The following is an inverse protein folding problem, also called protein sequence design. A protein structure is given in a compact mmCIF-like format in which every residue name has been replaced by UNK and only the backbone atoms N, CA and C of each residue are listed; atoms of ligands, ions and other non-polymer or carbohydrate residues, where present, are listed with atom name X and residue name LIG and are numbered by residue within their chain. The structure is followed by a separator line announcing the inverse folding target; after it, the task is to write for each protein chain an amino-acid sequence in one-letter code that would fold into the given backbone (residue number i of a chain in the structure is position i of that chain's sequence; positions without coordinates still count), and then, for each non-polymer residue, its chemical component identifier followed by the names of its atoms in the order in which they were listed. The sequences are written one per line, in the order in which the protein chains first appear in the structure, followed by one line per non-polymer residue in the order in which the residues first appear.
data_IF_246962233207
#
_entry.id   IF_246962233207
#
_cell.length_a   1.000
_cell.length_b   1.000
_cell.length_c   1.000
_cell.angle_alpha   90.00
_cell.angle_beta   90.00
_cell.angle_gamma   90.00
#
_symmetry.space_group_name_H-M   'P 1'
#
loop_
_entity.id
_entity.type
_entity.pdbx_description
1 polymer ?
#
# COMPACT_ATOMS: atom_id res chain seq x y z
N UNK A 1 -44.26 -16.60 -28.97
CA UNK A 1 -43.19 -17.38 -30.05
C UNK A 1 -42.19 -17.90 -29.27
N UNK A 2 -41.78 -18.62 -27.79
CA UNK A 2 -40.61 -18.88 -27.54
C UNK A 2 -39.87 -20.53 -28.20
N UNK A 3 -41.34 -20.97 -27.86
CA UNK A 3 -40.89 -22.92 -28.67
C UNK A 3 -41.19 -23.04 -29.83
N UNK A 4 -41.59 -22.09 -30.79
CA UNK A 4 -42.14 -21.95 -31.91
C UNK A 4 -40.55 -22.70 -32.92
N UNK A 5 -40.80 -23.71 -33.49
CA UNK A 5 -39.72 -23.98 -34.85
C UNK A 5 -40.31 -23.54 -36.17
N UNK A 6 -39.52 -23.82 -37.33
CA UNK A 6 -40.22 -23.80 -38.22
C UNK A 6 -38.92 -24.72 -39.70
N UNK A 7 -39.11 -24.83 -40.82
CA UNK A 7 -38.33 -25.58 -41.59
C UNK A 7 -38.27 -24.92 -43.02
N UNK A 8 -38.88 -23.32 -43.10
CA UNK A 8 -39.30 -22.55 -44.03
C UNK A 8 -37.48 -22.26 -44.38
N UNK A 9 -37.28 -22.22 -45.45
CA UNK A 9 -35.49 -21.64 -45.63
C UNK A 9 -36.12 -19.78 -46.38
N UNK A 10 -35.37 -18.81 -45.70
CA UNK A 10 -35.58 -17.65 -46.34
C UNK A 10 -33.83 -17.10 -46.09
N UNK A 11 -33.44 -16.83 -47.79
CA UNK A 11 -32.49 -16.60 -48.22
C UNK A 11 -32.64 -14.79 -48.35
N UNK A 12 -33.16 -13.80 -47.90
CA UNK A 12 -33.29 -12.55 -47.84
C UNK A 12 -32.86 -11.55 -47.62
N UNK A 13 -32.59 -10.49 -48.21
CA UNK A 13 -31.95 -9.04 -47.05
C UNK A 13 -33.16 -8.59 -46.04
N UNK A 14 -32.63 -8.17 -45.10
CA UNK A 14 -33.40 -7.25 -44.36
C UNK A 14 -32.68 -6.44 -43.33
N UNK A 15 -32.56 -5.49 -43.19
CA UNK A 15 -32.03 -4.34 -42.62
C UNK A 15 -32.71 -3.50 -41.74
N UNK A 16 -32.72 -3.63 -40.28
CA UNK A 16 -33.39 -2.62 -39.33
C UNK A 16 -32.77 -2.86 -38.03
N UNK A 17 -32.24 -1.65 -37.43
CA UNK A 17 -32.13 -1.41 -35.95
C UNK A 17 -32.90 -1.92 -35.29
N UNK A 18 -32.84 -1.63 -34.01
CA UNK A 18 -33.72 -2.59 -32.74
C UNK A 18 -34.33 -3.52 -33.30
N UNK A 19 -34.50 -4.35 -34.21
CA UNK A 19 -35.47 -5.35 -34.65
C UNK A 19 -35.83 -5.43 -33.19
N UNK A 20 -37.80 -6.53 -33.56
CA UNK A 20 -38.46 -6.68 -33.27
C UNK A 20 -39.40 -7.88 -33.83
N UNK A 21 -39.74 -8.15 -33.45
CA UNK A 21 -41.27 -9.57 -34.56
C UNK A 21 -42.23 -8.36 -35.38
N UNK A 22 -42.12 -7.50 -34.43
CA UNK A 22 -43.41 -6.86 -35.27
C UNK A 22 -42.84 -6.45 -36.54
N UNK A 23 -41.74 -6.28 -36.72
CA UNK A 23 -41.15 -5.52 -38.15
C UNK A 23 -40.71 -6.49 -39.05
N UNK A 24 -41.09 -8.23 -38.92
CA UNK A 24 -40.88 -8.86 -40.10
C UNK A 24 -42.24 -9.18 -40.64
N UNK A 25 -42.26 -9.45 -41.60
CA UNK A 25 -43.10 -10.07 -42.68
C UNK A 25 -43.44 -11.75 -41.99
N UNK A 26 -44.56 -12.28 -42.37
CA UNK A 26 -44.78 -13.74 -42.11
C UNK A 26 -43.71 -14.15 -42.79
N UNK A 27 -43.31 -14.14 -44.03
CA UNK A 27 -42.36 -14.98 -44.72
C UNK A 27 -41.04 -14.75 -43.92
N UNK A 28 -40.43 -13.58 -43.95
CA UNK A 28 -39.43 -13.29 -42.96
C UNK A 28 -39.49 -13.82 -41.38
N UNK A 29 -40.24 -14.01 -40.57
CA UNK A 29 -40.30 -14.52 -39.67
C UNK A 29 -40.48 -16.09 -39.51
N UNK A 30 -41.38 -16.64 -40.58
CA UNK A 30 -40.65 -17.95 -40.63
C UNK A 30 -39.40 -18.56 -41.11
N UNK A 31 -38.70 -17.80 -41.93
CA UNK A 31 -37.42 -18.00 -41.92
C UNK A 31 -36.22 -17.37 -40.94
N UNK A 32 -36.71 -16.64 -40.41
CA UNK A 32 -36.02 -16.50 -38.85
C UNK A 32 -36.08 -17.63 -38.09
N UNK A 33 -37.04 -18.06 -37.68
CA UNK A 33 -37.78 -19.08 -36.59
C UNK A 33 -36.82 -20.30 -37.50
N UNK A 34 -36.88 -21.03 -38.81
CA UNK A 34 -35.64 -22.03 -39.20
C UNK A 34 -34.54 -21.49 -38.68
N UNK A 35 -33.79 -20.47 -38.80
CA UNK A 35 -32.87 -20.13 -38.57
C UNK A 35 -32.65 -20.54 -37.43
N UNK A 36 -33.31 -19.69 -36.46
CA UNK A 36 -33.06 -20.03 -34.98
C UNK A 36 -33.26 -21.54 -34.35
N UNK A 37 -33.98 -22.36 -34.64
CA UNK A 37 -34.35 -23.34 -34.76
C UNK A 37 -32.82 -24.45 -35.03
N UNK A 38 -31.86 -24.02 -35.94
CA UNK A 38 -30.59 -24.42 -36.64
C UNK A 38 -29.35 -23.48 -35.34
N UNK A 39 -29.85 -22.39 -34.81
CA UNK A 39 -28.52 -22.13 -34.07
C UNK A 39 -28.93 -22.35 -32.68
N UNK A 40 -30.09 -22.62 -31.81
CA UNK A 40 -30.31 -23.54 -30.93
C UNK A 40 -29.78 -24.90 -31.09
N UNK A 41 -30.00 -26.04 -31.81
CA UNK A 41 -29.54 -27.28 -31.92
C UNK A 41 -27.53 -26.89 -32.38
N UNK A 42 -26.75 -25.83 -31.93
CA UNK A 42 -25.68 -25.88 -32.62
C UNK A 42 -25.49 -25.17 -33.90
N UNK A 43 -26.28 -25.25 -34.90
CA UNK A 43 -25.60 -24.97 -36.09
C UNK A 43 -25.77 -23.75 -36.70
N UNK A 44 -24.59 -22.86 -36.98
CA UNK A 44 -24.17 -21.71 -37.18
C UNK A 44 -24.38 -21.12 -38.60
N UNK A 45 -25.36 -20.66 -39.42
CA UNK A 45 -25.57 -20.28 -40.83
C UNK A 45 -25.41 -18.52 -40.96
N UNK A 46 -25.03 -17.95 -42.21
CA UNK A 46 -24.88 -16.72 -42.24
C UNK A 46 -26.38 -16.15 -42.42
N UNK A 47 -27.01 -14.84 -41.19
CA UNK A 47 -28.28 -14.84 -42.19
C UNK A 47 -27.85 -12.87 -41.86
N UNK A 48 -28.60 -12.30 -42.24
CA UNK A 48 -29.03 -10.69 -41.76
C UNK A 48 -28.60 -10.17 -40.55
N UNK A 49 -27.57 -9.39 -39.98
CA UNK A 49 -26.90 -8.80 -39.03
C UNK A 49 -28.81 -8.41 -37.96
N UNK A 50 -29.01 -7.80 -38.50
CA UNK A 50 -30.52 -7.63 -38.01
C UNK A 50 -31.41 -8.37 -37.57
N UNK A 51 -31.39 -9.95 -37.53
CA UNK A 51 -31.57 -10.82 -37.27
C UNK A 51 -31.21 -11.49 -36.21
N UNK A 52 -29.71 -11.60 -36.87
CA UNK A 52 -28.74 -12.12 -35.46
C UNK A 52 -29.11 -11.08 -34.21
N UNK A 53 -29.01 -9.89 -34.10
CA UNK A 53 -29.16 -8.98 -33.01
C UNK A 53 -30.65 -9.29 -32.24
N UNK A 54 -31.95 -9.88 -32.83
CA UNK A 54 -33.02 -10.40 -32.76
C UNK A 54 -32.83 -11.03 -31.69
N UNK A 55 -31.99 -12.27 -32.10
CA UNK A 55 -31.79 -13.49 -31.20
C UNK A 55 -30.40 -13.31 -30.51
N UNK A 56 -30.21 -12.65 -30.61
CA UNK A 56 -29.31 -11.57 -29.14
C UNK A 56 -30.20 -10.90 -27.98
N UNK A 57 -31.21 -10.31 -28.54
CA UNK A 57 -32.47 -10.25 -27.70
C UNK A 57 -33.05 -10.92 -27.30
N UNK A 58 -33.68 -11.80 -27.95
CA UNK A 58 -34.51 -12.92 -27.08
C UNK A 58 -33.86 -13.91 -25.52
N UNK A 59 -32.34 -13.88 -26.17
CA UNK A 59 -31.68 -14.28 -24.90
C UNK A 59 -31.31 -12.98 -23.92
N UNK A 60 -31.39 -11.86 -24.25
CA UNK A 60 -31.42 -11.47 -22.93
C UNK A 60 -32.56 -11.05 -22.56
N UNK A 61 -34.04 -11.27 -22.92
CA UNK A 61 -35.20 -11.37 -22.41
C UNK A 61 -35.12 -12.45 -21.82
N UNK A 62 -33.95 -13.51 -21.50
CA UNK A 62 -34.26 -14.76 -21.01
C UNK A 62 -35.34 -16.07 -21.81
N UNK A 63 -36.20 -15.33 -23.30
CA UNK A 63 -36.23 -16.43 -24.21
C UNK A 63 -35.55 -17.51 -24.65
N UNK A 64 -36.00 -18.84 -24.37
CA UNK A 64 -35.32 -19.90 -24.56
C UNK A 64 -34.00 -20.45 -23.94
N UNK A 65 -34.46 -19.46 -22.68
CA UNK A 65 -33.13 -19.64 -21.36
C UNK A 65 -33.58 -20.00 -20.10
N UNK A 66 -33.09 -20.90 -19.34
CA UNK A 66 -34.15 -21.33 -17.79
C UNK A 66 -33.13 -20.69 -16.93
N UNK A 67 -31.93 -19.89 -16.71
CA UNK A 67 -31.91 -19.32 -15.76
C UNK A 67 -30.44 -17.75 -16.58
N UNK A 68 -30.24 -17.07 -15.71
CA UNK A 68 -29.25 -15.85 -16.04
C UNK A 68 -27.87 -17.02 -16.43
N UNK A 69 -27.57 -17.81 -15.93
CA UNK A 69 -26.51 -18.78 -16.15
C UNK A 69 -26.38 -19.09 -17.37
N UNK A 70 -27.32 -20.53 -17.81
CA UNK A 70 -28.24 -20.75 -19.02
C UNK A 70 -28.06 -19.53 -20.37
N UNK A 71 -28.50 -18.76 -20.25
CA UNK A 71 -28.77 -17.33 -20.96
C UNK A 71 -27.03 -16.71 -21.12
N UNK A 72 -26.19 -16.57 -20.21
CA UNK A 72 -24.71 -16.17 -20.53
C UNK A 72 -23.78 -17.25 -21.12
N UNK A 73 -24.14 -18.53 -20.74
CA UNK A 73 -23.36 -19.72 -21.24
C UNK A 73 -23.98 -20.03 -22.82
N UNK A 74 -25.17 -19.62 -23.14
CA UNK A 74 -25.70 -19.36 -24.57
C UNK A 74 -25.16 -18.13 -25.47
N UNK A 75 -24.57 -17.35 -25.00
CA UNK A 75 -24.53 -16.04 -25.35
C UNK A 75 -23.10 -15.93 -25.73
N UNK A 76 -22.47 -16.96 -24.83
CA UNK A 76 -20.44 -17.57 -25.24
C UNK A 76 -20.77 -18.52 -25.89
N UNK A 77 -21.66 -19.23 -26.12
CA UNK A 77 -21.67 -20.65 -27.14
C UNK A 77 -22.05 -19.53 -28.67
N UNK A 78 -22.85 -18.91 -28.32
CA UNK A 78 -22.93 -17.79 -30.12
C UNK A 78 -21.76 -17.32 -30.31
N UNK A 79 -21.44 -16.51 -29.36
CA UNK A 79 -19.78 -16.46 -29.36
C UNK A 79 -18.56 -16.73 -30.57
N UNK A 80 -18.76 -18.33 -29.55
CA UNK A 80 -17.76 -19.46 -30.15
C UNK A 80 -18.48 -19.70 -31.35
N UNK A 81 -19.52 -19.90 -31.68
CA UNK A 81 -20.13 -20.65 -32.80
C UNK A 81 -20.10 -19.70 -33.96
N UNK A 82 -20.83 -18.72 -33.88
CA UNK A 82 -20.97 -17.78 -34.82
C UNK A 82 -19.88 -16.70 -34.93
N UNK A 83 -19.30 -15.71 -33.97
CA UNK A 83 -18.59 -14.83 -34.35
C UNK A 83 -17.05 -15.27 -34.56
N UNK A 84 -16.69 -16.22 -33.66
CA UNK A 84 -15.64 -16.97 -33.76
C UNK A 84 -15.41 -17.94 -35.15
N UNK A 85 -16.24 -18.31 -35.70
CA UNK A 85 -16.35 -18.75 -37.13
C UNK A 85 -16.50 -17.86 -37.97
N UNK A 86 -15.93 -16.25 -37.93
CA UNK A 86 -16.03 -15.66 -39.13
C UNK A 86 -17.66 -15.38 -39.81
N UNK A 87 -18.44 -15.44 -39.29
CA UNK A 87 -19.93 -15.35 -39.79
C UNK A 87 -20.41 -13.86 -39.12
N UNK A 88 -19.82 -13.51 -37.49
CA UNK A 88 -20.16 -12.24 -37.36
C UNK A 88 -19.16 -11.34 -37.47
N UNK A 89 -18.84 -10.00 -36.87
CA UNK A 89 -18.11 -8.85 -36.77
C UNK A 89 -17.24 -8.70 -35.39
N UNK A 90 -16.87 -7.88 -35.82
CA UNK A 90 -15.90 -7.09 -34.16
C UNK A 90 -17.01 -6.26 -33.23
N UNK A 91 -17.96 -5.55 -34.26
CA UNK A 91 -19.10 -4.75 -33.40
C UNK A 91 -20.08 -5.54 -32.96
N UNK A 92 -20.84 -6.59 -33.31
CA UNK A 92 -21.27 -7.81 -32.92
C UNK A 92 -20.46 -8.06 -31.68
N UNK A 93 -19.35 -8.80 -31.84
CA UNK A 93 -17.99 -9.27 -30.67
C UNK A 93 -18.48 -8.22 -29.26
N UNK A 94 -18.03 -7.12 -29.49
CA UNK A 94 -18.07 -5.62 -28.41
C UNK A 94 -19.45 -5.62 -27.96
N UNK A 95 -20.49 -6.09 -28.58
CA UNK A 95 -21.69 -5.58 -28.05
C UNK A 95 -22.43 -6.70 -26.68
N UNK A 96 -21.73 -7.87 -27.66
CA UNK A 96 -22.11 -9.16 -27.20
C UNK A 96 -21.49 -9.28 -25.56
N UNK A 97 -20.15 -9.29 -25.62
CA UNK A 97 -19.58 -8.86 -24.30
C UNK A 97 -20.04 -8.24 -23.57
N UNK A 98 -20.28 -6.38 -24.26
CA UNK A 98 -20.97 -5.73 -23.36
C UNK A 98 -22.61 -6.33 -22.26
N UNK A 99 -22.75 -6.69 -22.90
CA UNK A 99 -24.58 -7.31 -22.74
C UNK A 99 -24.28 -8.57 -21.77
N UNK A 100 -23.25 -9.33 -22.20
CA UNK A 100 -23.13 -10.32 -21.12
C UNK A 100 -22.94 -9.51 -19.38
N UNK A 101 -21.44 -8.79 -19.57
CA UNK A 101 -21.04 -8.15 -18.19
C UNK A 101 -22.74 -7.34 -17.53
N UNK A 102 -23.09 -6.20 -18.33
CA UNK A 102 -24.29 -5.59 -18.01
C UNK A 102 -25.38 -6.36 -17.38
N UNK A 103 -25.59 -7.39 -17.81
CA UNK A 103 -26.43 -8.89 -17.83
C UNK A 103 -26.24 -9.48 -16.44
N UNK A 104 -25.03 -9.76 -16.84
CA UNK A 104 -24.20 -10.48 -14.85
C UNK A 104 -23.99 -9.90 -13.92
N UNK A 105 -24.23 -8.06 -14.07
CA UNK A 105 -24.47 -7.32 -13.14
C UNK A 105 -25.35 -6.97 -12.24
N UNK A 106 -26.41 -6.73 -13.49
CA UNK A 106 -27.81 -6.35 -13.26
C UNK A 106 -28.40 -7.67 -12.81
N UNK A 107 -28.26 -9.03 -13.29
CA UNK A 107 -28.77 -10.18 -12.69
C UNK A 107 -28.43 -10.80 -11.29
N UNK A 108 -27.62 -9.88 -10.73
CA UNK A 108 -26.60 -10.13 -9.53
C UNK A 108 -26.18 -11.44 -9.42
N UNK A 109 -25.51 -11.72 -10.57
CA UNK A 109 -24.83 -13.13 -10.78
C UNK A 109 -23.13 -13.04 -9.72
N UNK A 110 -22.69 -13.83 -9.58
CA UNK A 110 -21.19 -13.84 -8.64
C UNK A 110 -20.23 -12.96 -9.32
N UNK A 111 -19.59 -12.30 -8.83
CA UNK A 111 -18.33 -11.66 -9.40
C UNK A 111 -17.42 -11.70 -9.95
N UNK A 112 -17.25 -12.96 -9.88
CA UNK A 112 -16.22 -13.91 -10.65
C UNK A 112 -16.69 -14.25 -12.34
N UNK A 113 -18.23 -13.92 -11.92
CA UNK A 113 -19.01 -14.55 -13.44
C UNK A 113 -18.95 -13.46 -14.47
N UNK A 114 -19.50 -12.19 -13.07
CA UNK A 114 -19.27 -10.67 -14.19
C UNK A 114 -17.93 -10.36 -14.63
N UNK A 115 -17.09 -10.55 -13.84
CA UNK A 115 -15.24 -9.90 -14.56
C UNK A 115 -14.97 -10.90 -15.93
N UNK A 116 -15.46 -11.99 -15.91
CA UNK A 116 -15.60 -12.90 -17.18
C UNK A 116 -15.61 -12.14 -18.65
N UNK A 117 -16.60 -11.55 -18.31
CA UNK A 117 -17.21 -11.03 -20.01
C UNK A 117 -17.15 -9.30 -19.61
N UNK A 118 -16.27 -8.58 -18.41
CA UNK A 118 -15.77 -7.54 -18.26
C UNK A 118 -15.08 -7.19 -19.49
N UNK A 119 -14.86 -5.91 -19.38
CA UNK A 119 -13.65 -5.16 -20.49
C UNK A 119 -12.43 -5.74 -19.89
N UNK A 120 -11.91 -6.03 -20.25
CA UNK A 120 -10.20 -6.68 -19.99
C UNK A 120 -9.11 -5.27 -19.84
N UNK A 121 -9.37 -4.25 -21.03
CA UNK A 121 -8.66 -2.94 -20.47
C UNK A 121 -9.19 -1.83 -19.10
N UNK A 122 -10.35 -2.27 -19.05
CA UNK A 122 -10.81 -1.76 -17.86
C UNK A 122 -10.76 -1.84 -16.75
N UNK A 123 -10.69 -4.24 -16.73
CA UNK A 123 -10.02 -4.57 -15.71
C UNK A 123 -8.58 -4.66 -15.33
N UNK A 124 -7.78 -4.79 -16.40
CA UNK A 124 -6.42 -4.42 -16.40
C UNK A 124 -6.14 -3.10 -15.46
N UNK A 125 -6.68 -1.98 -15.92
CA UNK A 125 -7.02 -0.56 -15.11
C UNK A 125 -6.93 -0.66 -13.78
N UNK A 126 -8.25 -1.80 -13.16
CA UNK A 126 -8.49 -1.36 -11.80
C UNK A 126 -7.65 -2.46 -11.51
N UNK A 127 -6.81 -3.38 -11.82
CA UNK A 127 -5.91 -4.16 -11.24
C UNK A 127 -4.66 -3.44 -10.92
N UNK A 128 -4.60 -2.28 -11.53
CA UNK A 128 -3.05 -1.34 -11.90
C UNK A 128 -3.70 -0.44 -10.33
N UNK A 129 -4.65 0.30 -10.85
CA UNK A 129 -5.62 1.35 -9.58
C UNK A 129 -5.44 0.45 -7.92
N UNK A 130 -5.67 -0.74 -7.84
CA UNK A 130 -5.53 -1.62 -6.44
C UNK A 130 -4.06 -1.80 -6.11
N UNK A 131 -3.03 -1.43 -6.89
CA UNK A 131 -1.69 -2.24 -6.79
C UNK A 131 -0.97 -0.28 -6.23
N UNK A 132 -1.23 0.39 -6.97
CA UNK A 132 -1.09 1.80 -7.20
C UNK A 132 -1.42 2.67 -6.04
N UNK A 133 -2.64 2.45 -5.68
CA UNK A 133 -3.60 2.85 -4.08
C UNK A 133 -2.96 2.33 -2.67
N UNK A 134 -2.49 0.97 -2.93
CA UNK A 134 -1.66 0.33 -1.40
C UNK A 134 -0.21 0.10 -1.89
N UNK A 135 0.81 0.90 -2.26
CA UNK A 135 2.08 0.66 -2.33
C UNK A 135 2.61 -0.30 -1.38
N UNK A 136 2.60 -0.14 -0.12
CA UNK A 136 3.07 -1.37 0.89
C UNK A 136 2.33 -2.12 0.97
N UNK A 137 1.27 -2.82 0.47
CA UNK A 137 1.05 -4.19 0.40
C UNK A 137 1.60 -5.49 -0.70
N UNK A 138 2.04 -4.64 -1.94
CA UNK A 138 2.62 -4.98 -3.11
C UNK A 138 4.05 -5.09 -2.84
N UNK A 139 4.24 -6.32 -4.00
CA UNK A 139 6.07 -5.93 -4.24
C UNK A 139 6.20 -5.46 -5.42
N UNK A 140 7.48 -5.49 -5.97
CA UNK A 140 8.46 -4.26 -6.39
C UNK A 140 7.61 -4.98 -8.19
N UNK A 141 7.77 -6.06 -8.25
CA UNK A 141 7.53 -6.45 -9.72
C UNK A 141 6.07 -5.94 -9.69
N UNK A 142 5.08 -6.12 -8.77
CA UNK A 142 3.28 -6.04 -9.41
C UNK A 142 3.33 -4.19 -9.12
N UNK A 143 4.14 -3.61 -8.78
CA UNK A 143 3.82 -1.88 -8.31
C UNK A 143 4.64 -2.02 -9.70
N UNK A 144 5.80 -1.84 -10.12
CA UNK A 144 6.71 -1.36 -11.74
C UNK A 144 5.15 -2.33 -12.87
N UNK A 145 4.90 -3.35 -12.33
CA UNK A 145 3.54 -3.76 -13.91
C UNK A 145 2.35 -2.66 -13.35
N UNK A 146 1.84 -2.26 -12.51
CA UNK A 146 1.04 -1.16 -12.42
C UNK A 146 1.15 0.33 -12.73
N UNK A 147 2.51 0.38 -12.64
CA UNK A 147 3.37 1.33 -13.24
C UNK A 147 3.05 1.75 -15.01
N UNK A 148 3.61 0.11 -15.62
CA UNK A 148 3.29 0.26 -16.52
C UNK A 148 2.09 0.61 -17.39
N UNK A 149 1.25 -0.32 -16.79
CA UNK A 149 -0.36 0.03 -16.97
C UNK A 149 -0.72 1.37 -17.17
N UNK A 150 -0.45 2.41 -16.75
CA UNK A 150 -0.49 3.25 -17.44
C UNK A 150 0.62 4.30 -17.90
N UNK A 151 2.15 4.33 -17.35
CA UNK A 151 3.00 4.87 -18.34
C UNK A 151 3.50 4.35 -19.56
N UNK A 152 2.66 3.16 -20.20
CA UNK A 152 2.56 2.36 -21.15
C UNK A 152 4.00 1.73 -21.41
N UNK A 153 4.88 1.43 -23.07
CA UNK A 153 5.88 0.96 -23.39
C UNK A 153 7.01 1.39 -23.20
N UNK A 154 6.83 2.85 -22.73
CA UNK A 154 8.16 3.80 -22.18
C UNK A 154 8.72 3.24 -21.56
N UNK A 155 8.13 3.00 -20.28
CA UNK A 155 8.69 2.34 -19.20
C UNK A 155 9.61 1.04 -19.38
N UNK A 156 8.82 -0.12 -20.21
CA UNK A 156 9.70 -1.09 -20.11
C UNK A 156 10.69 -1.31 -21.11
N UNK A 157 10.32 -0.36 -21.85
CA UNK A 157 11.51 -0.09 -22.93
C UNK A 157 12.98 0.76 -23.03
N UNK A 158 12.77 1.57 -21.60
CA UNK A 158 13.66 2.38 -20.67
C UNK A 158 15.32 2.07 -20.10
N UNK A 159 15.93 3.11 -20.84
CA UNK A 159 17.02 2.87 -20.82
C UNK A 159 17.62 1.67 -19.39
N UNK A 160 17.09 2.25 -18.44
CA UNK A 160 17.14 1.74 -16.80
C UNK A 160 17.03 0.33 -16.51
N UNK A 161 15.68 0.31 -17.23
CA UNK A 161 15.14 -0.95 -17.09
C UNK A 161 15.89 -2.19 -17.87
N UNK A 162 16.78 -1.71 -19.41
CA UNK A 162 17.65 -2.38 -19.85
C UNK A 162 18.86 -2.32 -19.34
N UNK A 163 19.33 -2.06 -18.89
CA UNK A 163 20.53 -1.77 -17.80
C UNK A 163 20.74 -2.93 -16.50
N UNK A 164 19.74 -2.51 -15.87
CA UNK A 164 18.99 -3.96 -14.75
C UNK A 164 17.55 -3.93 -14.68
N UNK A 165 16.77 -4.49 -15.02
CA UNK A 165 15.30 -5.16 -14.58
C UNK A 165 15.09 -5.19 -12.89
N UNK A 166 15.56 -5.77 -12.63
CA UNK A 166 15.27 -5.69 -11.13
C UNK A 166 15.61 -4.82 -10.35
N UNK A 167 16.92 -3.71 -10.61
CA UNK A 167 17.27 -2.68 -10.08
C UNK A 167 15.96 -1.55 -10.30
N UNK A 168 15.43 -1.71 -11.90
CA UNK A 168 14.58 -0.59 -12.55
C UNK A 168 13.09 -1.01 -11.52
N UNK A 169 12.80 -2.37 -11.24
CA UNK A 169 11.32 -2.18 -10.72
C UNK A 169 11.14 -1.98 -9.53
N UNK A 170 12.64 -2.36 -8.57
CA UNK A 170 12.46 -1.99 -7.23
C UNK A 170 13.23 -0.21 -6.97
N UNK A 171 13.72 0.50 -7.78
CA UNK A 171 13.83 1.48 -8.13
C UNK A 171 12.52 2.65 -8.56
N UNK A 172 11.71 2.42 -9.43
CA UNK A 172 10.49 2.94 -9.65
C UNK A 172 9.60 2.83 -8.32
N UNK A 173 9.50 1.06 -7.93
CA UNK A 173 8.05 1.16 -6.80
C UNK A 173 8.95 1.50 -5.59
N UNK A 174 9.89 1.78 -5.41
CA UNK A 174 10.32 3.21 -4.07
C UNK A 174 10.10 3.80 -4.84
N UNK A 175 10.23 4.65 -5.32
CA UNK A 175 9.95 5.99 -5.72
C UNK A 175 8.62 6.48 -5.71
N UNK A 176 7.67 5.50 -6.52
CA UNK A 176 5.97 5.51 -6.54
C UNK A 176 5.74 5.05 -4.81
N UNK A 177 6.29 4.70 -3.88
CA UNK A 177 6.10 4.11 -2.23
C UNK A 177 6.48 5.74 -1.70
N UNK A 178 7.35 6.20 -1.87
CA UNK A 178 7.85 6.95 -1.16
C UNK A 178 7.31 8.37 -1.73
N UNK A 179 6.56 9.01 -2.73
CA UNK A 179 5.43 9.69 -3.30
C UNK A 179 4.58 9.21 -2.91
N UNK A 180 3.82 8.56 -2.65
CA UNK A 180 2.59 8.20 -2.27
C UNK A 180 2.62 8.10 -0.17
N UNK A 181 3.59 8.27 0.37
CA UNK A 181 3.73 8.29 1.59
C UNK A 181 3.78 10.13 1.97
N UNK A 182 4.87 10.87 1.18
CA UNK A 182 5.32 12.09 1.20
C UNK A 182 4.44 13.18 0.48
N UNK A 183 3.90 13.10 -0.31
CA UNK A 183 3.92 13.81 -1.09
C UNK A 183 2.32 13.85 -0.12
N UNK A 184 1.69 15.36 0.35
CA UNK A 184 0.87 16.22 0.35
C UNK A 184 0.56 17.24 0.04
N UNK A 185 -0.30 17.43 -1.23
CA UNK A 185 -0.63 19.09 -1.71
C UNK A 185 -2.43 19.01 -1.91
N UNK A 186 -2.53 20.28 -1.45
CA UNK A 186 -4.01 20.09 -1.16
C UNK A 186 -5.12 19.33 -0.73
N UNK A 187 -4.05 18.96 0.59
CA UNK A 187 -4.85 17.38 1.42
C UNK A 187 -4.84 16.32 0.84
N UNK A 188 -4.29 16.24 -0.44
CA UNK A 188 -4.34 14.85 -1.02
C UNK A 188 -2.82 14.22 -1.23
N UNK A 189 -2.92 12.94 -1.14
CA UNK A 189 -1.97 12.06 -1.39
C UNK A 189 -1.73 11.97 -3.09
N UNK A 190 -0.30 11.64 -3.18
CA UNK A 190 0.10 11.03 -4.62
C UNK A 190 -1.30 10.46 -5.53
N UNK A 191 -1.78 9.10 -5.01
CA UNK A 191 -2.73 8.46 -5.93
C UNK A 191 -3.80 9.19 -6.36
N UNK A 192 -4.04 10.18 -5.22
CA UNK A 192 -5.65 10.78 -5.35
C UNK A 192 -5.33 12.20 -6.36
N UNK A 193 -3.74 12.67 -6.09
CA UNK A 193 -3.61 13.80 -7.25
C UNK A 193 -3.36 13.11 -8.55
N UNK A 194 -2.92 11.70 -8.86
CA UNK A 194 -3.03 11.53 -10.43
C UNK A 194 -4.27 11.16 -11.10
N UNK A 195 -5.21 9.98 -10.10
CA UNK A 195 -6.03 9.65 -10.42
C UNK A 195 -7.27 9.96 -9.77
N UNK A 196 -7.86 10.91 -9.19
CA UNK A 196 -8.73 11.29 -8.23
C UNK A 196 -9.25 10.52 -7.30
N UNK A 197 -10.68 10.33 -7.14
CA UNK A 197 -11.45 9.42 -5.92
C UNK A 197 -12.18 8.88 -6.80
N UNK A 198 -13.25 8.01 -6.54
CA UNK A 198 -14.27 7.21 -6.97
C UNK A 198 -15.17 8.15 -6.64
N UNK A 199 -16.02 7.97 -8.14
CA UNK A 199 -17.22 9.36 -7.93
C UNK A 199 -18.17 8.09 -8.73
N UNK A 200 -19.28 8.06 -8.59
CA UNK A 200 -20.57 7.93 -9.12
C UNK A 200 -21.27 8.57 -10.76
N UNK A 201 -21.05 7.91 -11.47
CA UNK A 201 -21.58 8.54 -13.23
C UNK A 201 -22.55 7.69 -12.59
N UNK A 202 -24.04 8.24 -13.89
CA UNK A 202 -24.78 7.53 -14.71
C UNK A 202 -24.64 6.46 -15.15
N UNK A 203 -24.76 5.16 -14.74
CA UNK A 203 -25.00 4.07 -15.82
C UNK A 203 -25.96 3.27 -16.28
N UNK A 204 -26.14 3.02 -17.33
CA UNK A 204 -27.83 2.57 -18.55
C UNK A 204 -27.31 0.96 -18.80
N UNK A 205 -27.57 0.35 -18.19
CA UNK A 205 -27.44 -1.41 -18.31
C UNK A 205 -27.82 -1.97 -20.00
N UNK A 206 -27.76 -2.15 -20.88
CA UNK A 206 -27.90 -3.15 -21.33
C UNK A 206 -28.61 -2.04 -22.73
N UNK A 207 -28.08 -0.82 -22.55
CA UNK A 207 -28.03 0.64 -23.71
C UNK A 207 -27.58 -0.21 -24.92
N UNK A 208 -28.94 -0.06 -25.96
CA UNK A 208 -28.62 -0.66 -26.93
C UNK A 208 -28.60 -1.65 -27.47
N UNK A 209 -29.96 -2.22 -26.21
CA UNK A 209 -30.38 -3.43 -26.61
C UNK A 209 -31.60 -3.14 -26.64
N UNK A 210 -32.80 -4.12 -27.36
CA UNK A 210 -34.36 -4.24 -27.06
C UNK A 210 -34.34 -5.05 -26.07
N UNK A 211 -34.63 -4.95 -24.90
CA UNK A 211 -34.96 -5.82 -23.91
C UNK A 211 -36.30 -4.96 -22.67
N UNK A 212 -36.64 -6.01 -22.25
CA UNK A 212 -38.65 -5.74 -21.21
C UNK A 212 -37.67 -6.59 -19.71
N UNK A 213 -37.58 -5.97 -18.80
CA UNK A 213 -37.16 -5.95 -17.41
C UNK A 213 -38.50 -5.88 -16.78
N UNK A 214 -39.35 -6.95 -16.34
CA UNK A 214 -40.83 -6.74 -15.72
C UNK A 214 -40.60 -6.40 -14.11
N UNK A 215 -39.53 -6.69 -13.86
CA UNK A 215 -39.33 -6.81 -12.24
C UNK A 215 -37.58 -5.83 -12.20
N UNK A 216 -37.40 -4.62 -12.50
CA UNK A 216 -36.75 -4.14 -12.52
C UNK A 216 -35.95 -3.65 -11.38
N UNK A 217 -34.74 -3.86 -10.91
CA UNK A 217 -33.95 -3.88 -9.75
C UNK A 217 -34.46 -2.22 -8.75
N UNK A 218 -34.99 -2.67 -7.58
CA UNK A 218 -35.34 -1.22 -7.44
C UNK A 218 -34.01 -0.44 -6.25
N UNK A 219 -33.87 -1.50 -5.59
CA UNK A 219 -31.98 -0.96 -5.19
C UNK A 219 -31.19 -2.15 -4.80
N UNK A 220 -30.34 -1.68 -5.38
CA UNK A 220 -29.01 -2.96 -5.51
C UNK A 220 -27.73 -2.31 -5.16
N UNK A 221 -26.56 -2.83 -4.91
CA UNK A 221 -25.51 -2.69 -4.64
C UNK A 221 -24.68 -3.70 -5.00
N UNK A 222 -23.68 -3.69 -5.83
CA UNK A 222 -23.01 -4.93 -6.85
C UNK A 222 -21.49 -4.22 -7.12
N UNK A 223 -20.75 -4.80 -6.41
CA UNK A 223 -19.09 -4.82 -6.00
C UNK A 223 -18.79 -5.91 -6.84
N UNK A 224 -17.66 -5.22 -8.32
CA UNK A 224 -17.27 -5.85 -8.85
C UNK A 224 -16.08 -6.09 -8.99
N UNK A 225 -15.27 -5.38 -7.82
CA UNK A 225 -14.20 -5.24 -7.50
C UNK A 225 -13.46 -3.93 -6.28
N UNK A 226 -12.53 -4.08 -6.11
CA UNK A 226 -12.33 -3.16 -5.35
C UNK A 226 -12.52 -1.21 -6.02
N UNK A 227 -12.08 -1.35 -6.75
CA UNK A 227 -12.24 -0.06 -7.75
C UNK A 227 -13.42 0.08 -8.01
N UNK A 228 -14.40 -1.12 -8.71
CA UNK A 228 -15.45 -0.63 -9.66
C UNK A 228 -16.85 -1.33 -8.93
N UNK A 229 -17.98 -0.05 -8.61
CA UNK A 229 -19.29 -0.91 -8.36
C UNK A 229 -20.35 -0.09 -8.75
N UNK A 230 -21.62 -1.21 -8.87
CA UNK A 230 -22.49 -0.69 -9.28
C UNK A 230 -24.15 -0.50 -8.70
N UNK A 231 -24.33 0.69 -8.46
CA UNK A 231 -25.27 1.11 -7.77
C UNK A 231 -26.51 1.36 -7.98
N UNK A 232 -27.73 0.43 -8.11
CA UNK A 232 -29.19 0.82 -8.31
C UNK A 232 -30.15 1.78 -6.76
N UNK A 233 -30.57 2.64 -7.15
CA UNK A 233 -31.42 2.92 -6.21
C UNK A 233 -32.62 3.92 -6.87
N UNK A 234 -33.98 3.37 -6.44
CA UNK A 234 -35.12 4.14 -7.52
C UNK A 234 -35.31 3.34 -8.17
N UNK A 235 -34.48 2.45 -9.22
CA UNK A 235 -34.80 1.92 -10.66
C UNK A 235 -33.93 2.79 -11.33
N UNK A 236 -32.73 3.80 -11.00
CA UNK A 236 -31.43 4.49 -11.81
C UNK A 236 -30.34 3.52 -11.52
N UNK A 237 -29.28 3.41 -12.23
CA UNK A 237 -28.33 2.94 -12.08
C UNK A 237 -27.35 3.67 -12.45
N UNK A 238 -25.96 3.85 -11.40
CA UNK A 238 -24.77 4.24 -11.52
C UNK A 238 -23.75 3.03 -10.85
N UNK A 239 -22.56 3.80 -11.96
CA UNK A 239 -21.06 3.44 -11.41
C UNK A 239 -20.41 4.38 -10.71
N UNK A 240 -19.65 3.67 -9.83
CA UNK A 240 -18.47 4.18 -8.99
C UNK A 240 -17.70 4.03 -9.40
N UNK A 241 -16.48 4.00 -9.89
CA UNK A 241 -15.03 3.84 -10.52
C UNK A 241 -14.40 5.09 -10.33
N UNK A 242 -12.97 4.94 -10.62
CA UNK A 242 -11.99 5.68 -10.57
C UNK A 242 -11.47 6.11 -12.35
N UNK A 243 -12.57 7.07 -12.92
CA UNK A 243 -13.04 7.53 -14.52
C UNK A 243 -12.05 8.57 -14.81
N UNK A 244 -11.68 8.10 -16.21
CA UNK A 244 -10.47 8.66 -16.62
C UNK A 244 -10.39 9.90 -16.79
N UNK A 245 -11.80 10.64 -16.81
CA UNK A 245 -11.64 12.45 -16.96
C UNK A 245 -10.81 13.07 -15.42
N UNK A 246 -11.06 12.23 -15.04
CA UNK A 246 -9.87 12.70 -13.58
C UNK A 246 -8.76 11.96 -12.91
N UNK A 247 -8.08 11.36 -14.40
CA UNK A 247 -6.56 10.97 -14.44
C UNK A 247 -5.31 12.18 -15.59
N UNK A 248 -4.87 12.56 -14.11
CA UNK A 248 -3.84 13.42 -14.58
C UNK A 248 -2.65 12.99 -15.38
N UNK A 249 -2.88 12.66 -16.24
CA UNK A 249 -1.70 12.16 -16.56
C UNK A 249 -0.40 12.61 -17.17
N UNK A 250 -0.32 14.00 -17.20
CA UNK A 250 1.00 15.05 -17.06
C UNK A 250 1.49 14.91 -15.77
N UNK A 251 0.82 14.83 -14.63
CA UNK A 251 1.38 14.44 -13.36
C UNK A 251 2.23 13.06 -13.50
N UNK A 252 1.10 12.57 -13.46
CA UNK A 252 1.23 10.89 -13.39
C UNK A 252 2.86 10.50 -14.73
N UNK A 253 2.91 10.92 -15.78
CA UNK A 253 3.70 10.44 -17.01
C UNK A 253 5.14 11.58 -16.37
N UNK A 254 4.99 12.68 -15.54
CA UNK A 254 5.89 13.76 -15.19
C UNK A 254 6.84 12.90 -13.88
N UNK A 255 6.27 12.25 -13.31
CA UNK A 255 7.14 12.10 -12.11
C UNK A 255 7.82 10.41 -12.69
N UNK A 256 7.08 9.82 -14.24
CA UNK A 256 7.88 8.82 -14.30
C UNK A 256 9.16 8.66 -15.32
N UNK A 257 8.80 10.08 -16.16
CA UNK A 257 9.77 10.46 -16.82
C UNK A 257 10.97 10.88 -15.94
N UNK A 258 10.68 11.80 -15.30
CA UNK A 258 11.62 11.91 -14.19
C UNK A 258 12.48 11.44 -13.55
N UNK A 259 11.88 10.23 -12.88
CA UNK A 259 12.49 8.85 -12.04
C UNK A 259 13.58 8.63 -13.00
N UNK A 260 13.05 8.47 -14.80
CA UNK A 260 14.22 7.41 -16.05
C UNK A 260 15.05 8.25 -16.04
N UNK A 261 14.63 9.75 -16.23
CA UNK A 261 16.06 10.70 -16.13
C UNK A 261 17.22 10.73 -14.97
N UNK A 262 16.69 10.64 -13.76
CA UNK A 262 17.50 10.81 -12.56
C UNK A 262 18.41 9.53 -12.67
N UNK A 263 17.55 8.67 -12.47
CA UNK A 263 18.14 6.68 -12.98
C UNK A 263 19.34 6.73 -13.82
N UNK A 264 18.96 7.05 -14.85
CA UNK A 264 19.77 7.05 -16.05
C UNK A 264 20.95 7.83 -15.26
N UNK A 265 21.36 8.30 -14.87
CA UNK A 265 22.44 9.44 -14.37
C UNK A 265 22.64 8.42 -13.37
N UNK A 266 22.52 8.59 -11.86
CA UNK A 266 22.29 7.80 -10.84
C UNK A 266 23.05 6.05 -11.56
N UNK A 267 22.16 5.31 -12.13
CA UNK A 267 23.46 4.13 -12.62
C UNK A 267 24.10 4.02 -13.41
N UNK A 268 23.95 5.48 -14.62
CA UNK A 268 25.21 5.51 -16.24
C UNK A 268 24.43 4.90 -17.05
N UNK A 269 22.98 4.82 -17.03
CA UNK A 269 22.47 3.98 -17.74
C UNK A 269 22.07 4.79 -19.28
N UNK A 270 23.05 4.76 -20.48
CA UNK A 270 22.66 5.95 -21.15
C UNK A 270 22.10 7.21 -21.18
N UNK A 271 22.60 8.22 -21.96
CA UNK A 271 22.16 9.21 -22.30
C UNK A 271 20.86 9.75 -21.62
N UNK A 272 20.89 11.27 -20.41
CA UNK A 272 19.77 11.67 -20.03
C UNK A 272 18.64 12.20 -20.67
N UNK A 273 17.75 11.92 -20.04
CA UNK A 273 16.30 12.30 -21.21
C UNK A 273 16.57 14.09 -21.24
N UNK A 274 16.42 14.98 -21.87
CA UNK A 274 16.39 16.47 -21.63
C UNK A 274 14.89 16.75 -20.48
N UNK A 275 15.68 17.50 -19.97
CA UNK A 275 15.02 18.38 -18.35
C UNK A 275 14.01 19.10 -18.86
N UNK A 276 12.78 18.94 -17.81
CA UNK A 276 11.86 20.05 -18.38
C UNK A 276 11.27 20.42 -16.80
N UNK A 277 11.40 21.52 -16.79
CA UNK A 277 11.08 22.48 -15.87
C UNK A 277 9.20 22.36 -15.15
N UNK A 278 8.63 21.99 -15.68
CA UNK A 278 7.64 21.23 -15.17
C UNK A 278 7.47 19.81 -14.44
N UNK A 279 8.59 19.07 -14.87
CA UNK A 279 8.64 17.84 -14.39
C UNK A 279 9.52 18.26 -13.07
N UNK A 280 10.20 19.16 -12.95
CA UNK A 280 11.24 19.57 -11.59
C UNK A 280 11.27 19.29 -10.30
N UNK A 281 9.25 19.22 -9.72
CA UNK A 281 8.65 18.96 -8.73
C UNK A 281 9.31 17.30 -8.31
N UNK A 282 9.13 16.86 -8.92
CA UNK A 282 9.45 15.18 -8.99
C UNK A 282 11.39 15.29 -8.24
N UNK A 283 11.62 16.20 -8.59
CA UNK A 283 13.23 15.28 -8.42
C UNK A 283 13.61 15.17 -6.94
N UNK A 284 13.01 16.52 -5.89
CA UNK A 284 13.25 16.22 -4.71
C UNK A 284 12.86 14.84 -4.10
N UNK A 285 11.73 13.99 -4.63
CA UNK A 285 11.77 12.90 -4.12
C UNK A 285 11.84 11.86 -4.87
N UNK A 286 12.89 12.15 -5.93
CA UNK A 286 13.62 11.36 -6.51
C UNK A 286 15.27 10.58 -6.10
N UNK A 287 15.34 12.18 -5.70
CA UNK A 287 16.86 12.33 -5.26
C UNK A 287 16.94 11.35 -3.59
N UNK A 288 15.86 11.93 -2.63
CA UNK A 288 15.75 11.12 -1.66
C UNK A 288 15.95 9.63 -1.28
N UNK A 289 14.88 8.74 -2.70
CA UNK A 289 14.76 8.07 -2.72
C UNK A 289 16.52 7.26 -2.88
N UNK A 290 17.18 7.80 -4.13
CA UNK A 290 18.69 7.45 -4.26
C UNK A 290 19.56 7.73 -3.57
N UNK A 291 19.34 8.90 -2.24
CA UNK A 291 20.10 8.93 -1.08
C UNK A 291 20.03 7.75 -0.45
N UNK A 292 18.93 6.90 0.26
CA UNK A 292 17.92 6.24 0.66
C UNK A 292 18.94 4.99 0.35
N UNK A 293 18.89 4.71 -1.17
CA UNK A 293 19.27 3.50 -1.90
C UNK A 293 20.95 3.63 -1.65
N UNK A 294 21.68 4.71 -1.84
CA UNK A 294 23.41 4.68 -1.48
C UNK A 294 23.32 4.21 -0.42
N UNK A 295 22.98 4.79 0.91
CA UNK A 295 22.89 4.15 2.02
C UNK A 295 22.75 2.91 2.29
N UNK A 296 22.43 2.06 1.59
CA UNK A 296 21.58 0.98 1.28
C UNK A 296 22.71 0.44 1.16
N UNK A 297 23.38 0.48 -0.33
CA UNK A 297 24.54 0.29 -0.64
C UNK A 297 25.75 0.34 -0.03
N UNK A 298 26.02 1.10 0.71
CA UNK A 298 26.83 1.57 1.41
C UNK A 298 27.27 0.78 2.05
N UNK A 299 26.11 0.14 3.10
CA UNK A 299 25.63 -0.64 4.75
C UNK A 299 26.19 -2.23 4.03
N UNK A 300 25.38 -2.40 2.72
CA UNK A 300 25.98 -4.01 2.35
C UNK A 300 26.91 -4.26 1.57
N UNK A 301 27.60 -2.81 1.64
CA UNK A 301 29.50 -2.99 1.19
C UNK A 301 30.51 -3.36 2.47
N UNK A 302 29.91 -2.48 3.72
CA UNK A 302 30.70 -3.08 4.59
C UNK A 302 30.55 -4.53 5.19
N UNK A 303 32.12 -4.57 5.16
CA UNK A 303 32.58 -6.18 5.38
C UNK A 303 31.69 -6.84 6.72
N UNK A 304 31.17 -7.74 6.30
CA UNK A 304 30.60 -8.54 7.76
C UNK A 304 31.86 -9.24 8.78
N UNK A 305 32.20 -7.81 9.75
CA UNK A 305 33.06 -8.44 10.67
C UNK A 305 32.31 -9.83 11.51
N UNK A 306 33.18 -10.79 11.21
CA UNK A 306 32.82 -12.06 11.25
C UNK A 306 33.93 -12.58 12.51
N UNK A 307 33.69 -12.17 13.67
CA UNK A 307 34.26 -12.37 14.99
C UNK A 307 34.22 -13.74 15.28
N UNK A 308 35.80 -14.48 14.99
CA UNK A 308 35.99 -15.87 15.89
C UNK A 308 36.01 -15.72 17.91
N UNK A 309 34.53 -15.89 18.15
CA UNK A 309 34.91 -15.94 19.72
C UNK A 309 35.68 -17.02 20.18
N UNK A 310 36.32 -18.14 19.38
CA UNK A 310 36.77 -19.33 19.73
C UNK A 310 38.46 -18.87 19.97
N UNK A 311 38.71 -17.82 19.11
CA UNK A 311 39.98 -17.02 19.04
C UNK A 311 40.66 -16.02 19.77
N UNK A 312 39.41 -16.55 21.14
CA UNK A 312 39.72 -15.18 22.35
C UNK A 312 41.00 -15.31 23.29
N UNK A 313 40.77 -16.91 23.82
CA UNK A 313 41.20 -17.30 24.19
C UNK A 313 43.44 -17.50 24.40
N UNK A 314 42.93 -17.37 22.71
CA UNK A 314 44.64 -17.69 21.95
C UNK A 314 45.16 -16.47 21.74
N UNK A 315 44.24 -15.25 22.06
CA UNK A 315 44.42 -14.04 21.83
C UNK A 315 45.02 -13.40 23.07
N UNK A 316 44.37 -13.91 24.27
CA UNK A 316 44.47 -13.74 25.57
C UNK A 316 46.02 -14.26 25.95
N UNK A 317 45.93 -15.66 25.59
CA UNK A 317 47.20 -15.99 25.94
C UNK A 317 48.85 -15.41 25.10
N UNK A 318 48.39 -15.10 24.04
CA UNK A 318 49.73 -14.45 23.29
C UNK A 318 49.74 -13.08 23.40
N UNK A 319 48.67 -12.86 24.44
CA UNK A 319 48.74 -10.92 24.46
C UNK A 319 50.01 -11.30 26.02
N UNK A 320 49.57 -12.39 26.65
CA UNK A 320 50.16 -12.33 28.40
C UNK A 320 51.85 -12.95 27.48
N UNK A 321 51.86 -13.58 27.17
CA UNK A 321 52.95 -14.14 26.73
C UNK A 321 54.36 -12.83 26.36
N UNK A 322 53.35 -11.93 25.08
CA UNK A 322 53.77 -10.93 24.62
C UNK A 322 54.43 -9.99 25.65
N UNK A 323 53.75 -9.66 26.16
CA UNK A 323 53.51 -9.04 28.35
C UNK A 323 55.31 -9.61 29.05
N UNK A 324 54.52 -10.88 29.03
CA UNK A 324 56.06 -11.78 30.05
C UNK A 324 57.45 -10.99 29.13
N UNK A 325 57.38 -11.53 27.81
CA UNK A 325 58.62 -11.09 27.01
C UNK A 325 58.54 -9.54 27.28
N UNK A 326 58.17 -8.67 27.42
CA UNK A 326 58.63 -6.89 27.33
C UNK A 326 58.88 -7.05 28.89
N UNK A 327 58.77 -7.63 30.00
CA UNK A 327 59.23 -7.27 31.42
C UNK A 327 60.48 -7.25 31.78
N UNK A 328 60.96 -6.26 32.16
CA UNK A 328 62.24 -6.35 32.62
C UNK A 328 62.70 -7.27 33.92
N UNK A 329 64.02 -7.90 33.94
CA UNK A 329 63.84 -8.32 35.43
C UNK A 329 63.84 -7.83 36.80
N UNK A 330 63.64 -6.56 36.80
CA UNK A 330 63.12 -5.61 37.96
C UNK A 330 61.04 -5.56 38.00
N UNK A 331 60.82 -5.50 37.31
CA UNK A 331 59.49 -5.67 36.75
C UNK A 331 58.92 -7.16 36.73
N UNK A 332 59.52 -8.13 36.53
CA UNK A 332 58.89 -9.33 36.49
C UNK A 332 59.11 -9.69 38.50
N UNK A 333 60.28 -8.99 39.04
CA UNK A 333 60.25 -9.20 40.70
C UNK A 333 59.02 -8.60 41.61
N UNK A 334 58.37 -7.52 40.52
CA UNK A 334 57.62 -6.53 41.08
C UNK A 334 56.26 -7.38 41.03
N UNK A 335 56.10 -7.62 39.87
CA UNK A 335 54.62 -8.76 39.68
C UNK A 335 54.87 -9.37 40.38
N UNK A 336 55.57 -10.43 40.56
CA UNK A 336 55.43 -11.73 41.82
C UNK A 336 55.51 -10.89 42.53
N UNK A 337 55.59 -10.44 42.95
CA UNK A 337 55.42 -9.33 44.68
C UNK A 337 54.11 -9.07 44.32
N UNK A 338 53.26 -8.82 43.77
CA UNK A 338 52.11 -8.07 43.32
C UNK A 338 50.78 -9.28 43.73
N UNK A 339 51.46 -10.71 42.77
CA UNK A 339 50.60 -11.87 42.74
C UNK A 339 50.62 -13.15 43.35
N UNK A 340 51.60 -12.67 44.46
CA UNK A 340 51.75 -12.98 45.45
C UNK A 340 51.38 -12.62 46.96
N UNK A 341 51.11 -10.78 46.52
CA UNK A 341 49.87 -10.45 47.86
C UNK A 341 48.46 -10.31 47.51
N UNK A 342 47.89 -10.64 46.09
CA UNK A 342 46.91 -11.05 45.47
C UNK A 342 46.41 -12.11 45.74
N UNK A 343 47.18 -13.44 45.71
CA UNK A 343 46.91 -14.35 46.10
C UNK A 343 47.35 -14.67 47.48
N UNK A 344 47.85 -13.91 48.18
CA UNK A 344 47.46 -14.07 50.12
C UNK A 344 46.30 -13.46 50.43
N UNK A 345 45.95 -12.13 49.81
CA UNK A 345 44.25 -11.66 49.87
C UNK A 345 43.30 -12.49 49.38
N UNK A 346 43.45 -13.36 48.47
CA UNK A 346 42.57 -14.10 48.05
C UNK A 346 42.26 -15.42 48.57
N UNK A 347 43.39 -15.55 49.30
CA UNK A 347 43.79 -17.22 50.04
C UNK A 347 42.74 -16.62 51.74
N UNK A 348 43.12 -15.38 51.93
CA UNK A 348 42.15 -14.74 53.14
C UNK A 348 40.83 -14.39 52.80
N UNK A 349 40.74 -13.82 51.99
CA UNK A 349 39.22 -14.04 51.75
C UNK A 349 38.42 -15.75 51.46
N UNK A 350 39.21 -16.45 50.82
CA UNK A 350 38.61 -17.75 50.97
C UNK A 350 38.71 -18.59 52.44
N UNK A 351 39.64 -18.25 53.19
CA UNK A 351 39.48 -18.76 54.24
C UNK A 351 38.16 -18.45 55.38
N UNK A 352 38.03 -17.00 55.20
CA UNK A 352 37.29 -16.67 56.09
C UNK A 352 36.14 -16.42 55.49
N UNK A 353 35.48 -17.38 54.11
CA UNK A 353 34.34 -17.69 53.73
C UNK A 353 34.45 -19.54 54.20
N UNK A 354 35.37 -19.87 54.46
CA UNK A 354 35.51 -21.53 54.90
C UNK A 354 35.66 -21.66 56.57
N UNK A 355 35.80 -20.33 57.44
CA UNK A 355 35.57 -20.60 58.29
C UNK A 355 34.39 -20.28 59.44
N UNK A 356 33.29 -19.59 58.46
CA UNK A 356 32.07 -19.48 58.86
C UNK A 356 31.11 -20.50 58.51
N UNK A 357 31.41 -21.86 58.40
CA UNK A 357 30.68 -22.86 57.79
C UNK A 357 29.72 -23.94 59.01
N UNK A 358 30.23 -23.72 60.06
CA UNK A 358 29.67 -24.54 61.08
C UNK A 358 29.04 -23.89 62.40
N UNK A 359 28.06 -22.99 62.21
CA UNK A 359 26.98 -22.86 63.60
C UNK A 359 25.70 -22.72 62.97
N UNK A 360 24.82 -23.48 62.85
CA UNK A 360 23.47 -23.61 62.58
C UNK A 360 23.01 -24.06 61.20
N UNK A 361 22.56 -25.38 61.02
CA UNK A 361 21.76 -26.43 60.63
C UNK A 361 20.35 -26.19 61.07
N UNK A 362 19.70 -25.16 60.18
CA UNK A 362 17.98 -25.62 60.41
C UNK A 362 17.10 -24.88 58.96
N UNK A 363 17.24 -25.88 57.49
CA UNK A 363 16.17 -25.81 56.89
C UNK A 363 15.80 -24.33 56.36
N UNK A 364 16.95 -24.73 54.73
CA UNK A 364 16.17 -24.01 53.33
C UNK A 364 16.17 -22.40 52.89
N UNK A 365 16.96 -22.00 52.22
CA UNK A 365 17.41 -21.32 51.32
C UNK A 365 17.31 -21.07 49.89
N UNK A 366 16.81 -20.73 49.44
CA UNK A 366 16.66 -19.51 49.15
C UNK A 366 16.02 -18.38 48.54
N UNK A 367 16.15 -16.80 48.42
CA UNK A 367 16.42 -16.08 47.42
C UNK A 367 15.96 -14.51 48.07
N UNK A 368 16.24 -13.73 47.90
CA UNK A 368 16.78 -12.43 47.35
C UNK A 368 15.10 -11.65 47.73
N UNK A 369 15.56 -10.75 48.75
CA UNK A 369 15.43 -8.80 48.75
C UNK A 369 14.88 -8.70 47.81
N UNK A 370 13.42 -8.18 47.71
CA UNK A 370 13.17 -7.09 48.05
C UNK A 370 11.41 -7.18 48.89
N UNK A 371 11.43 -6.83 49.91
CA UNK A 371 10.44 -6.91 50.83
C UNK A 371 10.50 -4.63 50.96
N UNK A 372 9.21 -4.18 51.27
CA UNK A 372 7.57 -3.96 51.73
C UNK A 372 7.31 -3.42 50.58
N UNK A 373 6.42 -3.93 50.42
CA UNK A 373 4.68 -3.94 50.90
C UNK A 373 4.05 -1.79 51.58
N UNK A 374 3.30 -1.75 51.22
CA UNK A 374 2.44 -0.83 52.01
C UNK A 374 2.11 0.45 51.78
N UNK A 375 1.60 1.79 51.11
CA UNK A 375 0.67 2.38 51.22
C UNK A 375 1.91 3.83 51.73
N UNK A 376 1.59 4.36 51.00
CA UNK A 376 2.48 5.93 51.21
C UNK A 376 3.60 6.42 50.70
N UNK A 377 2.33 8.15 49.91
CA UNK A 377 3.46 8.88 49.15
C UNK A 377 4.50 8.51 47.92
N UNK A 378 3.31 9.23 47.24
CA UNK A 378 4.66 10.01 45.70
C UNK A 378 5.58 9.87 45.71
N UNK A 379 6.97 9.48 45.63
CA UNK A 379 8.29 10.29 45.21
C UNK A 379 7.66 11.65 44.58
N UNK A 380 7.91 12.61 45.54
CA UNK A 380 7.70 14.04 45.19
C UNK A 380 8.95 14.52 43.63
N UNK A 381 8.27 14.40 42.51
CA UNK A 381 9.34 14.69 41.40
C UNK A 381 10.02 16.06 41.50
N UNK A 382 11.29 16.11 40.82
CA UNK A 382 12.18 17.37 41.06
C UNK A 382 11.81 18.25 40.76
N UNK A 383 10.66 18.53 40.04
CA UNK A 383 10.07 19.56 39.19
C UNK A 383 9.32 20.70 40.50
N UNK A 384 9.67 22.07 40.77
CA UNK A 384 9.16 22.80 41.76
C UNK A 384 7.82 23.29 41.44
N UNK A 385 6.92 23.41 42.09
CA UNK A 385 5.58 23.69 41.85
C UNK A 385 5.29 25.09 40.66
N UNK A 386 6.42 26.23 40.94
CA UNK A 386 6.51 26.98 39.76
C UNK A 386 7.10 26.37 38.48
N UNK A 387 7.78 25.47 38.16
CA UNK A 387 7.67 24.64 37.20
C UNK A 387 6.91 23.92 36.47
N UNK A 388 6.03 23.64 37.25
CA UNK A 388 4.92 22.67 37.10
C UNK A 388 3.96 23.67 36.39
N UNK A 389 3.71 24.71 37.04
CA UNK A 389 2.80 25.77 36.74
C UNK A 389 3.61 26.25 35.16
N UNK A 390 4.58 26.77 34.89
CA UNK A 390 4.66 26.95 33.91
C UNK A 390 5.04 25.72 32.53
N UNK A 391 5.42 24.33 32.71
CA UNK A 391 4.73 23.41 32.05
C UNK A 391 3.86 23.07 31.55
N UNK A 392 2.63 23.93 32.33
CA UNK A 392 1.10 23.23 32.13
C UNK A 392 0.68 24.25 31.11
N UNK A 393 1.08 25.60 31.22
CA UNK A 393 1.32 26.85 30.44
C UNK A 393 1.77 26.50 28.97
N UNK A 394 2.94 26.01 28.87
CA UNK A 394 3.32 25.83 27.89
C UNK A 394 2.61 24.52 26.95
N UNK A 395 2.23 23.39 27.73
CA UNK A 395 1.42 22.78 27.36
C UNK A 395 0.47 22.94 26.43
N UNK A 396 -0.75 23.85 26.60
CA UNK A 396 -1.64 25.34 25.95
C UNK A 396 -1.42 25.75 25.52
N UNK A 397 -0.13 26.00 25.27
CA UNK A 397 0.39 27.09 23.88
C UNK A 397 0.49 28.58 24.25
N UNK A 398 0.28 28.75 25.69
CA UNK A 398 0.27 30.10 25.84
C UNK A 398 1.90 30.63 26.34
N UNK A 399 2.30 32.04 25.64
CA UNK A 399 3.65 32.31 25.89
C UNK A 399 3.85 33.34 27.68
N UNK A 400 4.88 32.22 28.41
CA UNK A 400 5.48 32.87 29.39
C UNK A 400 6.30 33.43 29.92
N UNK A 401 6.38 34.20 28.48
CA UNK A 401 7.51 35.70 28.72
C UNK A 401 7.20 36.78 29.83
N UNK A 402 5.64 36.90 29.95
CA UNK A 402 5.41 37.90 31.13
C UNK A 402 5.65 37.17 32.48
N UNK A 403 5.61 35.84 32.60
CA UNK A 403 5.82 35.49 33.83
C UNK A 403 7.73 35.76 33.80
N UNK A 404 8.28 35.07 33.20
CA UNK A 404 9.28 35.34 33.86
C UNK A 404 9.98 36.38 34.00
N UNK A 405 9.66 37.18 33.11
CA UNK A 405 9.90 38.90 33.33
C UNK A 405 9.73 39.36 34.58
N UNK A 406 8.33 38.68 34.91
CA UNK A 406 7.35 39.33 36.61
C UNK A 406 8.67 38.48 38.04
N UNK A 407 9.23 37.52 37.44
CA UNK A 407 10.05 36.74 38.41
C UNK A 407 11.49 37.46 38.02
N UNK A 408 11.76 38.19 36.89
CA UNK A 408 13.59 38.48 37.47
C UNK A 408 14.09 37.43 36.56
N UNK A 409 13.67 36.54 36.03
CA UNK A 409 15.02 35.18 35.61
C UNK A 409 14.60 35.45 34.10
N UNK A 410 16.08 34.62 33.83
CA UNK A 410 16.54 34.96 32.24
C UNK A 410 15.78 33.24 31.75
N UNK A 411 15.12 33.28 30.82
CA UNK A 411 14.58 32.16 29.94
C UNK A 411 15.62 31.20 29.20
N UNK A 412 16.31 31.63 29.24
CA UNK A 412 17.98 30.41 28.76
C UNK A 412 18.51 29.93 29.98
N UNK A 413 18.46 30.31 31.81
CA UNK A 413 18.90 29.83 32.64
C UNK A 413 17.36 29.37 33.29
N UNK A 414 16.14 29.47 33.04
CA UNK A 414 15.26 28.69 33.58
C UNK A 414 14.97 27.31 32.17
N UNK A 415 15.23 27.25 30.89
CA UNK A 415 15.39 26.26 30.25
C UNK A 415 16.34 25.66 30.43
N UNK A 416 17.16 25.43 30.87
CA UNK A 416 18.71 25.08 31.37
C UNK A 416 18.33 24.12 32.68
N UNK A 417 17.69 24.42 33.41
CA UNK A 417 17.29 24.14 35.19
C UNK A 417 15.81 23.10 34.79
N UNK A 418 15.18 23.52 33.58
CA UNK A 418 14.21 22.49 33.63
C UNK A 418 14.48 21.27 32.79
N UNK A 419 15.13 21.45 32.00
CA UNK A 419 15.45 20.29 31.31
C UNK A 419 16.57 19.38 31.95
N UNK A 420 17.12 19.83 33.20
CA UNK A 420 17.94 19.21 33.55
C UNK A 420 17.16 18.10 34.62
N UNK A 421 16.28 19.23 35.22
CA UNK A 421 15.02 18.49 36.17
C UNK A 421 14.44 17.34 34.87
N UNK A 422 14.10 17.21 33.82
CA UNK A 422 13.29 16.53 33.22
C UNK A 422 14.56 15.62 32.27
N UNK A 423 15.96 15.96 32.51
CA UNK A 423 17.07 15.04 31.26
C UNK A 423 16.92 13.56 32.12
N UNK A 424 16.58 13.03 33.63
CA UNK A 424 16.51 11.74 34.27
C UNK A 424 15.02 11.40 34.11
N UNK A 425 14.20 11.64 33.27
CA UNK A 425 13.32 10.95 32.69
C UNK A 425 12.81 10.75 31.94
N UNK A 426 13.36 11.99 31.13
CA UNK A 426 13.27 12.40 29.45
C UNK A 426 14.07 11.84 28.54
N UNK A 427 15.35 12.01 29.17
CA UNK A 427 16.56 11.62 28.66
C UNK A 427 17.13 12.22 27.44
N UNK A 428 16.32 13.47 26.87
CA UNK A 428 16.74 14.81 26.25
C UNK A 428 15.89 15.85 26.18
N UNK A 429 16.31 17.04 25.64
CA UNK A 429 16.23 18.07 25.77
C UNK A 429 14.60 18.53 25.41
N UNK A 430 14.05 18.75 26.32
CA UNK A 430 12.24 18.72 26.46
C UNK A 430 12.04 20.19 26.17
N UNK A 431 12.60 21.04 26.62
CA UNK A 431 12.03 22.85 26.31
C UNK A 431 13.42 23.19 25.25
N UNK A 432 12.96 24.05 24.63
CA UNK A 432 13.71 24.83 23.92
C UNK A 432 13.31 26.70 24.19
N UNK A 433 15.06 27.62 24.24
CA UNK A 433 14.42 28.71 24.14
C UNK A 433 14.82 29.44 23.12
N UNK A 434 14.21 29.95 22.19
CA UNK A 434 14.45 30.95 20.79
C UNK A 434 14.03 31.92 21.69
N UNK A 435 14.88 32.94 21.10
CA UNK A 435 14.78 34.54 21.23
C UNK A 435 14.22 34.96 22.49
N UNK A 436 14.19 34.12 23.70
CA UNK A 436 13.62 34.78 25.01
C UNK A 436 12.61 34.32 25.06
N UNK A 437 12.02 33.28 24.07
CA UNK A 437 10.51 32.74 24.28
C UNK A 437 10.85 31.05 24.55
N UNK A 438 9.78 30.38 25.75
CA UNK A 438 10.19 28.78 25.86
C UNK A 438 9.16 28.35 25.09
N UNK A 439 9.88 27.08 24.23
CA UNK A 439 8.81 26.11 23.60
C UNK A 439 8.95 24.77 24.20
N UNK A 440 7.76 24.36 23.69
CA UNK A 440 7.71 22.57 24.38
C UNK A 440 8.24 21.57 22.85
N UNK A 441 8.89 21.01 22.66
CA UNK A 441 9.41 20.20 21.93
C UNK A 441 8.44 18.95 21.89
N UNK A 442 7.45 19.01 20.68
CA UNK A 442 6.55 18.40 20.49
C UNK A 442 6.63 16.85 20.25
N UNK A 443 7.87 16.40 20.43
CA UNK A 443 8.10 14.74 20.28
C UNK A 443 8.19 14.28 21.80
N UNK A 444 7.64 15.29 23.14
CA UNK A 444 8.03 14.91 24.29
C UNK A 444 6.55 15.47 24.85
N UNK A 445 5.55 16.33 24.88
CA UNK A 445 4.88 16.74 24.82
C UNK A 445 3.58 15.69 25.56
N UNK A 446 3.79 14.81 25.35
CA UNK A 446 2.78 13.02 25.53
C UNK A 446 3.43 13.07 27.28
N UNK A 447 5.06 13.25 27.40
CA UNK A 447 5.55 12.41 28.21
C UNK A 447 5.72 13.96 29.28
N UNK A 448 5.43 15.11 29.06
CA UNK A 448 5.39 16.27 30.15
C UNK A 448 4.23 15.91 30.54
N UNK A 449 2.93 15.62 29.73
CA UNK A 449 1.45 15.63 29.98
C UNK A 449 1.57 14.32 31.19
N UNK A 450 2.17 13.11 31.06
CA UNK A 450 2.26 12.18 32.04
C UNK A 450 2.65 12.65 33.33
N UNK A 451 4.22 13.04 33.38
CA UNK A 451 4.87 13.86 34.40
C UNK A 451 3.74 14.80 35.35
N UNK A 452 2.98 15.42 34.73
CA UNK A 452 2.57 16.41 35.42
C UNK A 452 1.15 16.00 36.15
N UNK A 453 0.83 14.90 35.32
CA UNK A 453 -0.67 14.17 35.97
C UNK A 453 -0.15 13.61 37.04
N UNK A 454 1.05 12.84 37.28
CA UNK A 454 1.70 12.43 38.56
C UNK A 454 1.97 13.53 39.65
N UNK A 455 2.14 14.98 39.64
CA UNK A 455 2.29 15.74 40.70
C UNK A 455 0.26 16.61 40.90
N UNK A 456 -0.38 16.01 40.35
CA UNK A 456 -1.79 16.62 41.12
C UNK A 456 -2.50 15.62 41.88
N UNK A 457 -1.63 14.83 42.42
CA UNK A 457 -2.57 13.75 43.22
C UNK A 457 -2.34 14.17 44.90
#
# INVERSE_FOLDING_TARGET
MEDYEDDAPWNGEFHRYFTTYHDLSVKQLRGYFTWRTKVRKGVYEPIAASLVYLYLYELLNGIGTSSLEDALCKMEAFENGFIDSGIGDGGMRKNLRRWMHELAVTGGAAPETAVRYANAETLKRDAALSVLRKPAQYSDDELFGALCAFGGAKIQNGAVFKKSEAGAKRLFAAVWRYAASQYKKDGKDFFTACFGRQREFSWHPLENAVYWNPQPAINADYSLNECHRYICRGGKWKERCYHSLYYDKALFEGLLRETERRLRIYLNAGRPLKERPEDAWAAVIIEDVIAVEKCLQAEALKPKVTIRFGDLDRIRKDALQTRENLLTEEEKADEKTHENNRENQAQEEKAEREDSAYKNRTSDEPAFRNEAASGGEIPAMPITAEQADILTLLLRGESVKSILKARNEMAEIFADSLNEALFDTIGDIAVECDNGDLTLVDDYREDIGRILRGNIQ
#
